data_IF_119045685280
#
_entry.id   IF_119045685280
#
_cell.length_a   1.000
_cell.length_b   1.000
_cell.length_c   1.000
_cell.angle_alpha   90.00
_cell.angle_beta   90.00
_cell.angle_gamma   90.00
#
_symmetry.space_group_name_H-M   'P 1'
#
loop_
_entity.id
_entity.type
_entity.pdbx_description
1 polymer ?
#
# COMPACT_ATOMS: atom_id res chain seq x y z
N UNK A 1 -14.06 14.52 -30.47
CA UNK A 1 -15.20 13.43 -29.25
C UNK A 1 -14.74 12.27 -29.11
N UNK A 2 -14.00 11.87 -27.43
CA UNK A 2 -14.40 10.61 -27.22
C UNK A 2 -15.54 9.96 -26.97
N UNK A 3 -15.97 8.72 -27.51
CA UNK A 3 -16.81 7.98 -27.04
C UNK A 3 -16.96 7.83 -25.55
N UNK A 4 -18.41 8.16 -24.97
CA UNK A 4 -18.63 8.37 -23.72
C UNK A 4 -18.27 7.00 -23.29
N UNK A 5 -17.38 7.24 -22.05
CA UNK A 5 -17.24 6.00 -21.26
C UNK A 5 -18.08 5.05 -20.88
N UNK A 6 -18.05 3.49 -21.55
CA UNK A 6 -19.25 2.85 -20.88
C UNK A 6 -18.68 2.54 -19.47
N UNK A 7 -19.34 3.57 -18.60
CA UNK A 7 -19.08 3.36 -16.67
C UNK A 7 -20.11 1.70 -16.40
N UNK A 8 -20.86 1.41 -16.46
CA UNK A 8 -21.47 0.18 -15.92
C UNK A 8 -21.84 -0.69 -16.94
N UNK A 9 -21.27 -1.64 -17.09
CA UNK A 9 -22.08 -2.83 -17.60
C UNK A 9 -23.39 -3.24 -18.10
N UNK A 10 -24.40 -3.57 -18.52
CA UNK A 10 -25.52 -3.92 -18.48
C UNK A 10 -26.16 -4.72 -17.71
N UNK A 11 -25.62 -5.55 -17.01
CA UNK A 11 -26.01 -6.03 -15.63
C UNK A 11 -26.06 -5.53 -14.88
N UNK A 12 -24.45 -4.59 -14.38
CA UNK A 12 -24.41 -3.58 -13.58
C UNK A 12 -25.92 -2.52 -13.90
N UNK A 13 -26.10 -1.88 -14.83
CA UNK A 13 -27.48 -0.92 -15.17
C UNK A 13 -28.71 -1.95 -14.58
N UNK A 14 -28.62 -3.13 -14.65
CA UNK A 14 -29.84 -3.63 -14.11
C UNK A 14 -30.14 -3.62 -12.59
N UNK A 15 -29.23 -4.21 -11.80
CA UNK A 15 -29.04 -4.06 -10.22
C UNK A 15 -29.18 -2.22 -10.18
N UNK A 16 -29.49 -1.66 -10.92
CA UNK A 16 -29.90 -0.14 -10.60
C UNK A 16 -31.64 0.34 -10.77
N UNK A 17 -31.75 -0.06 -11.97
CA UNK A 17 -32.76 -0.21 -12.49
C UNK A 17 -34.15 -1.09 -12.78
N UNK A 18 -33.84 -2.32 -12.18
CA UNK A 18 -34.32 -3.16 -12.35
C UNK A 18 -34.83 -3.44 -10.34
N UNK A 19 -35.88 -3.94 -10.48
CA UNK A 19 -36.62 -4.66 -8.57
C UNK A 19 -35.78 -6.23 -8.57
N UNK A 20 -35.27 -6.21 -7.68
CA UNK A 20 -34.64 -7.78 -6.97
C UNK A 20 -36.03 -9.09 -7.53
N UNK A 21 -35.73 -10.06 -8.50
CA UNK A 21 -37.15 -10.96 -8.29
C UNK A 21 -36.82 -11.95 -6.80
N UNK A 22 -35.55 -11.58 -6.25
CA UNK A 22 -35.80 -12.01 -4.85
C UNK A 22 -35.28 -11.18 -3.77
N UNK A 23 -36.20 -10.26 -3.86
CA UNK A 23 -36.35 -9.25 -3.02
C UNK A 23 -37.14 -9.87 -1.74
N UNK A 24 -36.54 -9.07 -0.52
CA UNK A 24 -37.28 -10.38 0.66
C UNK A 24 -38.57 -9.27 0.99
N UNK A 25 -39.27 -10.25 1.30
CA UNK A 25 -40.60 -9.93 1.84
C UNK A 25 -40.86 -8.82 2.69
N UNK A 26 -39.59 -8.47 3.87
CA UNK A 26 -39.11 -7.27 4.90
C UNK A 26 -38.93 -5.97 3.85
N UNK A 27 -38.01 -6.45 2.64
CA UNK A 27 -38.05 -5.08 1.88
C UNK A 27 -38.95 -4.73 1.03
N UNK A 28 -40.18 -5.72 0.60
CA UNK A 28 -41.29 -5.71 0.13
C UNK A 28 -42.44 -4.45 1.00
N UNK A 29 -42.21 -5.01 2.36
CA UNK A 29 -43.39 -4.14 3.24
C UNK A 29 -42.74 -2.86 3.84
N UNK A 30 -41.27 -2.44 3.51
CA UNK A 30 -40.39 -1.34 3.78
C UNK A 30 -40.98 -0.23 2.82
N UNK A 31 -40.55 -1.20 1.26
CA UNK A 31 -40.85 -0.04 0.11
C UNK A 31 -41.96 -0.06 -0.14
N UNK A 32 -42.83 -1.03 -0.31
CA UNK A 32 -44.17 -1.14 -0.95
C UNK A 32 -45.59 -1.23 -0.07
N UNK A 33 -45.40 -0.71 1.18
CA UNK A 33 -46.61 -0.65 1.69
C UNK A 33 -46.85 0.87 1.64
N UNK A 34 -48.34 0.89 1.32
CA UNK A 34 -49.43 2.41 1.09
C UNK A 34 -49.92 2.61 2.50
N UNK A 35 -49.61 4.55 2.77
CA UNK A 35 -50.67 4.64 4.25
C UNK A 35 -52.09 4.42 3.57
N UNK A 36 -52.57 5.07 4.37
CA UNK A 36 -54.80 4.69 4.12
C UNK A 36 -54.72 5.99 3.23
N UNK A 37 -53.71 7.72 3.61
CA UNK A 37 -53.76 8.52 2.40
C UNK A 37 -53.67 7.80 1.43
N UNK A 38 -52.40 6.82 1.41
CA UNK A 38 -52.44 6.63 -0.41
C UNK A 38 -53.36 5.79 -0.85
N UNK A 39 -54.07 4.91 -0.33
CA UNK A 39 -55.51 3.87 -0.14
C UNK A 39 -56.58 4.97 -0.95
N UNK A 40 -57.13 5.85 -0.12
CA UNK A 40 -57.58 6.92 -0.25
C UNK A 40 -57.73 7.34 -1.79
N UNK A 41 -55.88 8.02 -1.95
CA UNK A 41 -56.07 8.58 -3.37
C UNK A 41 -56.17 7.49 -4.19
N UNK A 42 -55.93 6.36 -4.30
CA UNK A 42 -55.60 4.90 -5.44
C UNK A 42 -57.20 4.76 -5.59
N UNK A 43 -57.99 4.76 -4.63
CA UNK A 43 -59.47 4.29 -4.76
C UNK A 43 -60.40 5.20 -5.32
N UNK A 44 -59.91 6.82 -5.55
CA UNK A 44 -60.63 7.51 -6.43
C UNK A 44 -60.43 6.57 -7.73
N UNK A 45 -59.92 6.23 -8.44
CA UNK A 45 -59.86 5.40 -9.64
C UNK A 45 -61.14 4.66 -10.11
N UNK A 46 -61.17 4.91 -11.54
CA UNK A 46 -62.32 4.29 -11.88
C UNK A 46 -61.58 3.40 -12.56
N UNK A 47 -62.31 2.04 -12.28
CA UNK A 47 -61.67 0.65 -12.94
C UNK A 47 -60.75 -0.10 -11.88
N UNK A 48 -60.70 -1.50 -12.05
CA UNK A 48 -59.06 -1.31 -11.32
C UNK A 48 -58.11 -1.64 -12.12
N UNK A 49 -57.65 -1.79 -13.22
CA UNK A 49 -56.69 -1.65 -14.03
C UNK A 49 -56.22 -0.38 -13.72
N UNK A 50 -57.10 0.70 -13.73
CA UNK A 50 -56.38 2.27 -13.42
C UNK A 50 -55.73 2.07 -11.94
N UNK A 51 -56.40 1.86 -11.00
CA UNK A 51 -56.13 2.00 -9.43
C UNK A 51 -54.97 1.25 -9.43
N UNK A 52 -54.49 -0.16 -9.91
CA UNK A 52 -53.70 -0.84 -9.71
C UNK A 52 -52.23 -0.53 -10.61
N UNK A 53 -52.49 0.19 -11.80
CA UNK A 53 -51.61 0.98 -12.41
C UNK A 53 -51.29 2.12 -11.87
N UNK A 54 -52.31 2.98 -11.09
CA UNK A 54 -51.53 4.49 -10.18
C UNK A 54 -50.68 4.05 -9.41
N UNK A 55 -51.07 2.88 -8.45
CA UNK A 55 -50.65 2.62 -7.42
C UNK A 55 -48.98 1.43 -7.54
N UNK A 56 -49.19 0.85 -9.07
CA UNK A 56 -47.63 0.84 -9.26
C UNK A 56 -46.37 2.08 -9.50
N UNK A 57 -47.74 2.81 -10.00
CA UNK A 57 -46.54 4.33 -10.89
C UNK A 57 -46.05 4.71 -9.11
N UNK A 58 -46.92 5.08 -8.11
CA UNK A 58 -46.77 5.25 -6.83
C UNK A 58 -45.36 4.70 -6.36
N UNK A 59 -45.43 3.32 -6.62
CA UNK A 59 -44.76 2.61 -5.16
C UNK A 59 -43.32 2.78 -6.56
N UNK A 60 -43.53 2.84 -7.52
CA UNK A 60 -41.82 2.28 -8.45
C UNK A 60 -41.61 4.21 -8.56
N UNK A 61 -42.00 5.15 -7.95
CA UNK A 61 -41.54 6.74 -7.99
C UNK A 61 -40.80 6.47 -6.55
N UNK A 62 -41.46 5.31 -4.97
CA UNK A 62 -40.80 5.81 -3.66
C UNK A 62 -39.49 4.56 -3.94
N UNK A 63 -39.75 3.98 -4.86
CA UNK A 63 -38.53 2.77 -4.73
C UNK A 63 -39.03 1.89 -5.83
N UNK A 64 -38.11 1.64 -6.93
CA UNK A 64 -36.83 2.35 -7.18
C UNK A 64 -36.40 3.60 -7.04
N UNK A 65 -37.49 4.51 -7.43
CA UNK A 65 -37.29 5.95 -8.24
C UNK A 65 -37.51 5.92 -9.15
N UNK A 66 -37.44 4.87 -9.95
CA UNK A 66 -38.13 5.39 -11.52
C UNK A 66 -39.14 5.39 -11.87
N UNK A 67 -39.49 6.01 -13.39
CA UNK A 67 -40.71 5.92 -13.83
C UNK A 67 -41.31 4.66 -14.40
N UNK A 68 -42.36 4.52 -14.44
CA UNK A 68 -43.30 2.91 -14.79
C UNK A 68 -42.83 2.81 -16.30
N UNK A 69 -42.11 3.64 -17.11
CA UNK A 69 -41.94 3.68 -18.70
C UNK A 69 -40.45 2.93 -18.41
N UNK A 70 -40.01 3.59 -17.57
CA UNK A 70 -38.41 3.09 -17.46
C UNK A 70 -38.16 1.65 -16.77
N UNK A 71 -38.92 0.90 -16.34
CA UNK A 71 -39.13 -0.37 -15.78
C UNK A 71 -39.73 -1.06 -16.21
N UNK A 72 -38.95 -2.35 -17.12
CA UNK A 72 -39.23 -3.40 -17.85
C UNK A 72 -40.00 -4.11 -17.40
N UNK A 73 -39.57 -5.02 -16.00
CA UNK A 73 -40.22 -5.77 -15.25
C UNK A 73 -40.44 -5.63 -13.77
N UNK A 74 -41.51 -5.86 -13.45
CA UNK A 74 -41.99 -6.05 -11.83
C UNK A 74 -41.96 -7.37 -11.47
N UNK A 75 -41.51 -7.76 -10.21
CA UNK A 75 -41.73 -8.47 -9.58
C UNK A 75 -43.25 -9.11 -9.15
N UNK A 76 -43.00 -10.39 -9.30
CA UNK A 76 -44.88 -10.97 -8.99
C UNK A 76 -44.91 -10.80 -7.73
N UNK A 77 -44.39 -10.76 -6.72
CA UNK A 77 -44.03 -10.59 -5.56
C UNK A 77 -44.36 -9.53 -4.62
N UNK A 78 -44.18 -8.28 -5.82
CA UNK A 78 -44.30 -7.18 -5.23
C UNK A 78 -45.44 -6.72 -5.81
N UNK A 79 -46.00 -7.26 -7.02
CA UNK A 79 -47.10 -6.84 -7.85
C UNK A 79 -48.20 -7.37 -6.97
N UNK A 80 -48.16 -8.89 -6.01
CA UNK A 80 -49.10 -9.40 -5.37
C UNK A 80 -49.19 -8.44 -4.24
N UNK A 81 -48.10 -8.04 -3.59
CA UNK A 81 -47.99 -7.44 -2.35
C UNK A 81 -48.95 -5.49 -2.45
N UNK A 82 -48.66 -5.06 -3.72
CA UNK A 82 -49.58 -4.24 -3.90
C UNK A 82 -50.92 -4.44 -4.20
N UNK A 83 -51.22 -5.31 -4.70
CA UNK A 83 -52.79 -5.63 -5.21
C UNK A 83 -53.29 -6.14 -4.36
N UNK A 84 -52.73 -6.99 -3.19
CA UNK A 84 -54.08 -7.31 -2.17
C UNK A 84 -53.56 -5.93 -1.05
N UNK A 85 -53.12 -4.33 -1.16
CA UNK A 85 -53.40 -3.46 -0.04
C UNK A 85 -54.47 -3.01 -1.15
N UNK A 86 -55.05 -2.83 -1.88
CA UNK A 86 -55.67 -2.41 -2.72
C UNK A 86 -57.14 -3.11 -3.65
N UNK A 87 -56.95 -4.24 -2.54
CA UNK A 87 -58.09 -5.38 -3.15
C UNK A 87 -58.38 -5.16 -4.17
N UNK A 88 -57.39 -5.73 -5.05
CA UNK A 88 -57.16 -5.62 -6.91
C UNK A 88 -56.25 -6.76 -7.28
N UNK A 89 -57.02 -7.39 -8.40
CA UNK A 89 -56.20 -8.61 -9.31
C UNK A 89 -54.85 -8.06 -10.10
N UNK A 90 -53.91 -8.67 -9.49
CA UNK A 90 -52.38 -8.41 -9.77
C UNK A 90 -52.74 -8.40 -11.58
N UNK A 91 -53.18 -9.19 -12.08
CA UNK A 91 -53.55 -9.32 -13.89
C UNK A 91 -54.40 -8.13 -14.54
N UNK A 92 -54.55 -7.58 -13.32
CA UNK A 92 -55.35 -6.13 -14.26
C UNK A 92 -54.69 -5.33 -14.65
N UNK A 93 -52.98 -5.47 -14.18
CA UNK A 93 -52.15 -4.36 -14.85
C UNK A 93 -51.70 -4.45 -16.27
N UNK A 94 -52.09 -5.76 -16.99
CA UNK A 94 -51.93 -5.88 -18.14
C UNK A 94 -53.13 -5.16 -18.98
N UNK A 95 -54.10 -4.42 -18.55
CA UNK A 95 -55.42 -3.79 -18.99
C UNK A 95 -55.31 -2.33 -18.79
N UNK A 96 -53.88 -1.86 -17.82
CA UNK A 96 -53.69 -0.78 -17.53
C UNK A 96 -52.84 0.00 -18.68
N UNK A 97 -53.29 0.97 -18.85
CA UNK A 97 -52.08 2.19 -19.75
C UNK A 97 -51.93 1.62 -21.17
N UNK A 98 -52.77 1.39 -22.17
CA UNK A 98 -53.31 0.73 -23.40
C UNK A 98 -52.98 2.07 -24.77
N UNK A 99 -53.52 3.29 -23.86
CA UNK A 99 -53.06 4.52 -24.15
C UNK A 99 -52.31 5.57 -23.27
N UNK A 100 -51.13 5.87 -24.30
CA UNK A 100 -50.15 6.68 -23.38
C UNK A 100 -51.00 7.76 -22.50
N UNK A 101 -51.86 8.67 -22.89
CA UNK A 101 -52.17 9.56 -21.91
C UNK A 101 -53.00 9.44 -20.64
N UNK A 102 -53.46 8.33 -20.49
CA UNK A 102 -53.83 7.51 -18.64
C UNK A 102 -52.71 7.75 -18.20
N UNK A 103 -51.31 7.10 -18.31
CA UNK A 103 -50.40 7.12 -18.16
C UNK A 103 -49.74 8.35 -17.18
N UNK A 104 -49.39 9.52 -18.56
CA UNK A 104 -48.90 10.40 -18.41
C UNK A 104 -50.16 11.73 -17.41
N UNK A 105 -51.34 11.56 -17.31
CA UNK A 105 -52.26 11.58 -16.28
C UNK A 105 -51.99 11.58 -15.06
N UNK A 106 -51.77 10.08 -14.63
CA UNK A 106 -51.16 10.09 -13.23
C UNK A 106 -50.24 9.63 -12.94
N UNK A 107 -48.98 10.15 -13.79
CA UNK A 107 -47.60 10.22 -13.59
C UNK A 107 -48.03 11.86 -12.78
N UNK A 108 -48.72 13.06 -13.91
CA UNK A 108 -48.45 14.18 -13.62
C UNK A 108 -49.66 14.39 -12.17
N UNK A 109 -50.78 13.47 -11.85
CA UNK A 109 -51.35 13.69 -10.45
C UNK A 109 -50.25 13.14 -9.51
N UNK A 110 -49.50 12.38 -9.57
CA UNK A 110 -48.97 11.68 -8.35
C UNK A 110 -47.66 12.57 -7.83
N UNK A 111 -47.78 13.71 -9.07
CA UNK A 111 -46.25 14.68 -8.69
C UNK A 111 -47.11 15.56 -8.24
N UNK A 112 -48.07 16.45 -8.22
CA UNK A 112 -49.03 17.25 -8.13
C UNK A 112 -49.37 17.03 -6.37
N UNK A 113 -50.13 15.62 -5.75
CA UNK A 113 -50.44 15.05 -4.94
C UNK A 113 -48.99 14.90 -4.15
N UNK A 114 -48.30 14.31 -4.16
CA UNK A 114 -46.87 13.72 -3.23
C UNK A 114 -45.55 14.58 -3.07
N UNK A 115 -45.47 15.41 -4.23
CA UNK A 115 -44.44 16.66 -4.24
C UNK A 115 -43.68 15.86 -5.35
N UNK A 116 -43.64 15.11 -6.46
CA UNK A 116 -42.35 14.65 -6.95
C UNK A 116 -42.99 15.97 -8.30
N UNK A 117 -41.16 15.73 -8.47
CA UNK A 117 -40.63 16.73 -9.39
C UNK A 117 -40.14 16.05 -10.65
N UNK A 118 -39.86 16.66 -11.87
CA UNK A 118 -38.90 16.05 -13.12
C UNK A 118 -37.62 16.57 -12.77
N UNK A 119 -36.95 15.45 -13.70
CA UNK A 119 -35.51 15.90 -13.15
C UNK A 119 -35.07 16.92 -14.24
N UNK A 120 -34.30 17.96 -13.80
CA UNK A 120 -33.76 18.82 -15.00
C UNK A 120 -32.01 19.51 -14.97
N UNK A 121 -31.60 20.45 -15.42
CA UNK A 121 -30.99 20.74 -16.14
C UNK A 121 -29.88 21.15 -14.80
N UNK A 122 -30.92 22.14 -13.43
CA UNK A 122 -30.22 22.77 -12.25
C UNK A 122 -29.80 21.51 -11.49
N UNK A 123 -30.68 20.41 -11.55
CA UNK A 123 -30.64 19.34 -10.44
C UNK A 123 -29.19 18.38 -11.42
N UNK A 124 -28.54 18.60 -12.55
CA UNK A 124 -27.25 17.98 -12.96
C UNK A 124 -26.29 18.53 -11.67
N UNK A 125 -26.31 20.22 -12.27
CA UNK A 125 -25.44 21.19 -11.40
C UNK A 125 -25.32 21.40 -9.86
N UNK A 126 -26.28 20.51 -9.35
CA UNK A 126 -26.07 20.69 -7.64
C UNK A 126 -25.85 19.20 -7.56
N UNK A 127 -26.08 18.02 -8.58
CA UNK A 127 -26.02 16.83 -8.07
C UNK A 127 -24.20 16.79 -8.63
N UNK A 128 -23.68 17.14 -9.37
CA UNK A 128 -22.59 17.71 -9.78
C UNK A 128 -21.55 18.05 -8.73
N UNK A 129 -22.14 18.91 -8.18
CA UNK A 129 -21.53 19.70 -6.57
C UNK A 129 -21.56 18.80 -5.61
N UNK A 130 -22.47 18.11 -5.27
CA UNK A 130 -22.74 17.17 -4.27
C UNK A 130 -21.82 16.05 -4.05
N UNK A 131 -21.83 15.18 -5.39
CA UNK A 131 -21.09 14.32 -5.95
C UNK A 131 -19.28 14.56 -6.00
N UNK A 132 -18.79 15.65 -6.30
CA UNK A 132 -17.40 16.01 -6.31
C UNK A 132 -16.55 16.00 -5.25
N UNK A 133 -16.89 15.84 -3.49
CA UNK A 133 -15.92 16.01 -2.87
C UNK A 133 -16.09 14.39 -2.79
N UNK A 134 -16.91 13.29 -2.83
CA UNK A 134 -16.99 11.75 -2.87
C UNK A 134 -15.95 11.63 -3.79
N UNK A 135 -16.32 12.20 -4.92
CA UNK A 135 -15.17 11.72 -6.13
C UNK A 135 -13.27 11.80 -6.26
N UNK A 136 -13.13 12.93 -5.71
CA UNK A 136 -11.96 13.12 -5.19
C UNK A 136 -11.48 11.84 -4.12
N UNK A 137 -12.42 11.50 -2.86
CA UNK A 137 -11.60 10.69 -2.27
C UNK A 137 -11.89 9.39 -3.22
N UNK A 138 -12.67 9.12 -3.53
CA UNK A 138 -12.78 7.34 -4.18
C UNK A 138 -13.43 7.83 -5.69
N UNK A 139 -12.81 6.94 -6.59
CA UNK A 139 -13.73 6.97 -8.21
C UNK A 139 -14.34 6.00 -8.46
N UNK A 140 -14.87 5.01 -7.24
CA UNK A 140 -15.38 4.30 -7.08
C UNK A 140 -16.49 4.44 -7.75
N UNK A 141 -17.09 4.07 -9.39
CA UNK A 141 -18.55 4.19 -9.93
C UNK A 141 -19.46 3.70 -9.27
N UNK A 142 -19.70 2.69 -8.67
CA UNK A 142 -21.01 1.95 -8.12
C UNK A 142 -21.33 2.48 -6.96
N UNK A 143 -20.61 3.20 -6.15
CA UNK A 143 -20.83 3.93 -5.01
C UNK A 143 -21.36 5.21 -5.51
N UNK A 144 -20.46 6.21 -6.13
CA UNK A 144 -21.07 6.95 -6.81
C UNK A 144 -22.31 7.49 -7.65
N UNK A 145 -22.89 6.61 -8.32
CA UNK A 145 -23.84 5.92 -8.80
C UNK A 145 -25.09 5.89 -7.81
N UNK A 146 -25.03 4.84 -6.63
CA UNK A 146 -25.59 4.76 -5.41
C UNK A 146 -26.00 6.56 -4.83
N UNK A 147 -24.89 6.98 -4.56
CA UNK A 147 -25.49 8.25 -3.73
C UNK A 147 -25.91 8.97 -4.69
N UNK A 148 -25.58 9.24 -6.00
CA UNK A 148 -26.35 10.20 -7.14
C UNK A 148 -27.78 9.48 -6.74
N UNK A 149 -28.36 8.40 -7.30
CA UNK A 149 -29.70 7.76 -7.14
C UNK A 149 -30.41 8.52 -5.65
N UNK A 150 -29.73 8.08 -4.79
CA UNK A 150 -29.96 8.17 -3.40
C UNK A 150 -30.84 10.00 -3.00
N UNK A 151 -29.58 10.73 -3.32
CA UNK A 151 -29.47 12.17 -3.35
C UNK A 151 -31.14 12.67 -4.62
N UNK A 152 -31.01 12.21 -5.45
CA UNK A 152 -32.05 12.51 -6.53
C UNK A 152 -33.37 11.94 -6.02
N UNK A 153 -33.29 10.84 -5.00
CA UNK A 153 -34.23 10.33 -4.49
C UNK A 153 -35.07 10.96 -3.25
N UNK A 154 -34.17 11.22 -2.38
CA UNK A 154 -34.19 12.10 -1.05
C UNK A 154 -35.29 13.32 -1.44
N UNK A 155 -35.31 14.38 -2.48
CA UNK A 155 -34.96 15.54 -2.98
C UNK A 155 -36.87 15.25 -3.62
N UNK A 156 -37.14 13.74 -3.94
CA UNK A 156 -38.26 13.67 -4.25
C UNK A 156 -38.38 14.44 -5.96
N UNK A 157 -37.39 13.96 -6.50
CA UNK A 157 -37.29 14.21 -8.14
C UNK A 157 -37.24 12.97 -8.48
N UNK A 158 -38.02 12.45 -9.52
CA UNK A 158 -38.21 11.32 -10.59
C UNK A 158 -36.77 11.31 -11.31
N UNK A 159 -35.88 10.08 -10.82
CA UNK A 159 -35.10 9.27 -11.69
C UNK A 159 -35.14 9.60 -13.27
N UNK A 160 -34.15 10.71 -13.95
CA UNK A 160 -33.91 10.68 -15.40
C UNK A 160 -33.31 9.09 -15.10
N UNK A 161 -33.40 9.08 -17.09
CA UNK A 161 -32.99 7.82 -17.45
C UNK A 161 -31.27 7.39 -16.92
N UNK A 162 -30.85 6.05 -16.91
CA UNK A 162 -29.85 5.76 -16.19
C UNK A 162 -28.55 6.36 -16.69
N UNK A 163 -28.56 6.03 -18.16
CA UNK A 163 -27.48 6.91 -18.87
C UNK A 163 -27.02 8.29 -18.89
N UNK A 164 -28.14 9.31 -18.73
CA UNK A 164 -28.19 10.85 -17.66
C UNK A 164 -26.94 10.72 -16.47
N UNK A 165 -27.83 9.57 -15.15
CA UNK A 165 -27.05 9.48 -14.25
C UNK A 165 -25.52 9.46 -14.46
N UNK A 166 -25.31 8.03 -15.61
CA UNK A 166 -24.03 7.44 -15.58
C UNK A 166 -23.16 8.93 -15.70
N UNK A 167 -23.82 9.98 -17.31
CA UNK A 167 -23.07 11.12 -17.84
C UNK A 167 -22.84 11.81 -16.38
N UNK A 168 -23.40 12.14 -15.74
CA UNK A 168 -23.06 13.09 -14.52
C UNK A 168 -22.31 12.05 -13.40
N UNK A 169 -21.80 11.72 -13.24
CA UNK A 169 -20.86 10.60 -12.84
C UNK A 169 -19.45 10.41 -13.01
N UNK A 170 -20.02 10.24 -14.50
CA UNK A 170 -18.57 10.39 -15.43
C UNK A 170 -17.61 11.95 -15.56
N UNK A 171 -18.84 13.18 -15.32
CA UNK A 171 -18.22 14.35 -15.40
C UNK A 171 -17.59 14.81 -14.28
N UNK A 172 -18.41 13.96 -13.17
CA UNK A 172 -17.74 14.60 -11.50
C UNK A 172 -16.22 13.97 -11.58
N UNK A 173 -16.35 12.16 -12.11
CA UNK A 173 -14.96 11.73 -11.65
C UNK A 173 -13.85 12.26 -12.75
N UNK A 174 -14.30 12.60 -14.01
CA UNK A 174 -13.05 13.56 -15.14
C UNK A 174 -13.00 14.85 -14.29
N UNK A 175 -13.69 15.65 -13.24
CA UNK A 175 -13.45 17.08 -12.76
C UNK A 175 -12.43 16.76 -11.47
N UNK A 176 -12.48 15.54 -10.59
CA UNK A 176 -12.38 15.21 -9.81
C UNK A 176 -10.40 14.80 -10.32
N UNK A 177 -10.20 13.96 -11.19
CA UNK A 177 -8.97 13.56 -11.71
C UNK A 177 -7.96 15.02 -12.13
N UNK A 178 -8.79 16.36 -13.08
CA UNK A 178 -8.37 16.94 -13.01
C UNK A 178 -8.18 18.09 -12.01
N UNK A 179 -8.71 18.13 -11.11
CA UNK A 179 -8.39 18.67 -9.67
C UNK A 179 -7.30 18.56 -9.28
N UNK A 180 -7.28 16.65 -8.99
CA UNK A 180 -6.42 15.80 -8.53
C UNK A 180 -4.89 16.23 -9.50
N UNK A 181 -5.02 15.92 -10.41
CA UNK A 181 -3.78 16.20 -11.47
C UNK A 181 -3.30 17.49 -11.15
N UNK A 182 -4.10 18.58 -10.83
CA UNK A 182 -3.69 19.92 -10.70
C UNK A 182 -2.98 20.55 -9.40
N UNK A 183 -3.46 19.94 -8.70
CA UNK A 183 -3.19 20.12 -7.33
C UNK A 183 -1.44 19.55 -7.16
N UNK A 184 -1.20 18.50 -7.65
CA UNK A 184 0.45 17.77 -8.11
C UNK A 184 1.10 18.73 -9.22
N UNK A 185 0.13 19.00 -10.13
CA UNK A 185 1.04 20.02 -10.99
C UNK A 185 1.59 21.63 -10.87
N UNK A 186 0.86 21.66 -9.77
CA UNK A 186 1.25 22.84 -9.02
C UNK A 186 2.49 23.31 -7.85
N UNK A 187 3.05 21.62 -7.29
CA UNK A 187 4.15 21.55 -7.00
C UNK A 187 5.48 21.22 -8.23
N UNK A 188 5.03 21.03 -9.17
CA UNK A 188 6.01 20.92 -10.39
C UNK A 188 6.50 22.26 -10.78
N UNK A 189 7.55 22.87 -10.64
CA UNK A 189 8.15 24.35 -11.64
C UNK A 189 8.51 23.07 -13.29
N UNK A 190 8.40 24.15 -13.99
CA UNK A 190 8.71 23.77 -15.53
C UNK A 190 9.59 23.33 -15.79
N UNK A 191 11.24 23.85 -15.03
CA UNK A 191 12.33 23.03 -15.22
C UNK A 191 12.49 21.57 -13.96
N UNK A 192 11.63 21.29 -13.80
CA UNK A 192 11.37 19.89 -13.26
C UNK A 192 10.28 19.32 -14.34
N UNK A 193 9.52 19.73 -14.86
CA UNK A 193 8.55 18.95 -15.88
C UNK A 193 9.70 18.94 -16.91
N UNK A 194 10.79 19.44 -17.31
CA UNK A 194 11.26 19.63 -18.53
C UNK A 194 12.33 18.07 -18.43
N UNK A 195 13.14 18.55 -16.94
CA UNK A 195 13.71 17.01 -16.40
C UNK A 195 12.76 15.84 -16.60
N UNK A 196 11.66 15.86 -16.40
CA UNK A 196 10.36 14.37 -16.10
C UNK A 196 10.65 14.01 -17.71
N UNK A 197 10.53 14.83 -18.62
CA UNK A 197 10.26 14.59 -20.22
C UNK A 197 11.88 14.10 -20.44
N UNK A 198 13.02 14.70 -19.95
CA UNK A 198 14.17 14.00 -19.98
C UNK A 198 14.39 12.76 -19.35
N UNK A 199 13.72 12.53 -18.78
CA UNK A 199 13.84 10.99 -18.58
C UNK A 199 13.19 9.88 -19.03
N UNK A 200 11.69 10.08 -19.81
CA UNK A 200 11.31 9.29 -20.05
C UNK A 200 11.15 9.46 -22.10
N UNK A 201 12.73 10.38 -22.94
CA UNK A 201 13.33 10.65 -24.06
C UNK A 201 14.49 9.75 -23.77
N UNK A 202 14.65 9.17 -24.90
CA UNK A 202 15.95 8.61 -24.95
C UNK A 202 16.91 9.94 -25.77
N UNK A 203 18.27 10.07 -24.49
CA UNK A 203 19.47 10.86 -24.84
C UNK A 203 20.44 10.36 -26.35
N UNK A 204 20.39 9.30 -26.37
CA UNK A 204 21.46 8.68 -27.32
C UNK A 204 20.76 7.83 -28.35
N UNK A 205 21.45 7.04 -29.19
CA UNK A 205 21.18 5.87 -29.83
C UNK A 205 20.78 4.73 -29.60
N UNK A 206 21.25 4.66 -28.17
CA UNK A 206 20.80 3.62 -27.30
C UNK A 206 19.35 3.66 -26.62
N UNK A 207 18.60 2.25 -27.36
CA UNK A 207 16.96 2.57 -26.34
C UNK A 207 16.59 2.45 -25.67
N UNK A 208 17.47 2.49 -24.62
CA UNK A 208 17.33 2.76 -23.03
C UNK A 208 17.02 4.27 -22.31
N UNK A 209 15.61 4.36 -21.95
CA UNK A 209 15.72 5.79 -21.29
C UNK A 209 15.85 5.85 -19.91
N UNK A 210 16.61 6.61 -19.41
CA UNK A 210 16.84 6.72 -17.90
C UNK A 210 15.27 6.44 -16.71
N UNK A 211 14.38 6.59 -17.46
CA UNK A 211 13.20 6.05 -16.52
C UNK A 211 12.93 4.36 -16.94
N UNK A 212 13.37 4.09 -18.09
CA UNK A 212 13.58 2.94 -18.21
C UNK A 212 14.87 1.65 -17.37
N UNK A 213 15.78 2.22 -17.31
CA UNK A 213 16.84 2.23 -16.01
C UNK A 213 16.54 2.14 -14.76
N UNK A 214 15.01 3.03 -14.06
CA UNK A 214 14.82 3.37 -13.05
C UNK A 214 14.05 2.56 -12.55
N UNK A 215 13.08 1.45 -13.75
CA UNK A 215 12.56 0.47 -13.65
C UNK A 215 12.79 -0.53 -13.08
N UNK A 216 13.93 -0.95 -13.55
CA UNK A 216 14.93 -2.56 -13.52
C UNK A 216 15.36 -3.14 -12.38
N UNK A 217 14.94 -4.22 -12.30
CA UNK A 217 15.10 -5.04 -11.24
C UNK A 217 16.38 -5.08 -10.98
N UNK A 218 17.10 -5.01 -9.36
CA UNK A 218 18.32 -4.32 -9.26
C UNK A 218 18.83 -6.35 -8.16
N UNK A 219 18.03 -6.80 -8.76
CA UNK A 219 18.60 -8.39 -8.74
C UNK A 219 18.83 -8.57 -6.96
N UNK A 220 19.52 -9.58 -6.86
CA UNK A 220 20.17 -9.92 -5.27
C UNK A 220 21.16 -9.35 -4.66
N UNK A 221 20.76 -9.08 -3.43
CA UNK A 221 21.14 -8.56 -2.26
C UNK A 221 22.74 -8.63 -1.93
N UNK A 222 23.34 -7.67 -2.34
CA UNK A 222 24.59 -7.23 -2.83
C UNK A 222 25.21 -5.81 -2.06
N UNK A 223 26.92 -5.47 -1.97
CA UNK A 223 27.50 -4.30 -2.23
C UNK A 223 26.94 -3.88 -3.04
N UNK A 224 27.23 -4.23 -4.14
CA UNK A 224 26.84 -3.57 -5.70
C UNK A 224 25.29 -3.53 -6.07
N UNK A 225 24.63 -4.39 -5.85
CA UNK A 225 23.04 -3.91 -5.56
C UNK A 225 22.63 -2.88 -4.38
N UNK A 226 23.36 -2.25 -3.84
CA UNK A 226 23.41 -1.34 -2.86
C UNK A 226 23.39 -0.07 -3.28
N UNK A 227 24.90 0.14 -4.26
CA UNK A 227 25.43 1.04 -5.04
C UNK A 227 24.54 1.47 -6.25
N UNK A 228 23.70 0.47 -6.68
CA UNK A 228 22.81 1.15 -7.53
C UNK A 228 21.66 1.00 -7.38
N UNK A 229 20.90 0.75 -6.00
CA UNK A 229 19.70 1.32 -5.54
C UNK A 229 19.88 2.84 -5.17
N UNK A 230 21.00 3.29 -4.32
CA UNK A 230 21.30 4.96 -4.18
C UNK A 230 21.51 5.62 -5.36
N UNK A 231 22.20 4.84 -6.46
CA UNK A 231 22.36 5.47 -7.73
C UNK A 231 20.91 5.85 -8.19
N UNK A 232 20.05 5.28 -8.09
CA UNK A 232 18.52 5.85 -8.68
C UNK A 232 17.75 6.65 -7.60
N UNK A 233 18.43 6.36 -6.13
CA UNK A 233 17.72 7.34 -5.64
C UNK A 233 18.24 8.70 -5.82
N UNK A 234 19.48 9.09 -5.81
CA UNK A 234 19.95 9.97 -6.19
C UNK A 234 19.39 11.05 -7.75
N UNK A 235 19.24 9.83 -8.67
CA UNK A 235 18.45 10.59 -9.41
C UNK A 235 17.61 11.32 -9.88
N UNK A 236 16.71 10.33 -8.50
CA UNK A 236 15.38 11.15 -8.23
C UNK A 236 15.37 11.96 -7.54
N UNK A 237 15.70 12.55 -6.12
CA UNK A 237 15.92 13.34 -5.57
C UNK A 237 17.02 14.30 -6.23
N UNK A 238 17.79 14.33 -7.02
CA UNK A 238 18.12 15.13 -8.43
C UNK A 238 17.43 16.73 -8.45
N UNK A 239 16.21 15.99 -8.68
CA UNK A 239 15.23 16.36 -9.47
C UNK A 239 14.31 17.32 -8.73
N UNK A 240 14.73 17.03 -7.41
CA UNK A 240 13.89 18.09 -6.18
C UNK A 240 12.69 17.92 -6.07
N UNK A 241 11.43 16.79 -6.40
CA UNK A 241 10.49 16.95 -6.60
C UNK A 241 10.00 16.84 -4.78
N UNK A 242 9.36 18.46 -4.82
CA UNK A 242 8.89 18.31 -3.30
C UNK A 242 6.95 18.19 -3.52
N UNK A 243 6.36 17.44 -3.63
CA UNK A 243 5.17 17.15 -3.83
C UNK A 243 4.12 17.35 -2.59
N UNK A 244 3.42 18.19 -2.61
CA UNK A 244 2.87 19.12 -1.73
C UNK A 244 1.17 17.88 -1.77
N UNK A 245 1.59 16.71 -1.21
CA UNK A 245 0.47 15.72 -1.65
C UNK A 245 -0.39 15.87 0.23
N UNK A 246 -0.25 16.36 0.88
CA UNK A 246 -0.73 16.46 2.47
C UNK A 246 -2.31 16.20 2.44
N UNK A 247 -2.87 16.69 1.68
CA UNK A 247 -4.46 16.90 1.16
C UNK A 247 -4.79 15.94 0.59
N UNK A 248 -4.12 15.05 -0.12
CA UNK A 248 -4.70 14.22 -0.93
C UNK A 248 -4.56 13.07 -0.49
N UNK A 249 -5.43 12.30 -0.80
CA UNK A 249 -6.13 10.71 -0.53
C UNK A 249 -5.54 9.88 -1.14
N UNK A 250 -5.06 8.86 -0.20
CA UNK A 250 -3.82 7.92 -0.39
C UNK A 250 -3.85 6.58 -1.52
N UNK A 251 -5.09 6.59 -1.64
CA UNK A 251 -5.61 5.53 -2.55
C UNK A 251 -5.77 6.26 -3.97
N UNK A 252 -5.74 7.21 -4.26
CA UNK A 252 -5.49 7.82 -5.53
C UNK A 252 -4.12 8.20 -5.71
N UNK A 253 -3.04 8.75 -5.16
CA UNK A 253 -1.64 8.61 -4.97
C UNK A 253 -1.32 7.07 -5.48
N UNK A 254 -1.70 6.16 -4.85
CA UNK A 254 -0.98 4.83 -4.94
C UNK A 254 -1.66 4.39 -6.57
N UNK A 255 -2.51 5.01 -7.00
CA UNK A 255 -3.45 4.40 -8.15
C UNK A 255 -3.02 5.10 -9.05
N UNK A 256 -2.52 6.56 -9.22
CA UNK A 256 -1.65 7.31 -10.73
C UNK A 256 0.06 6.59 -10.33
N UNK A 257 0.70 6.85 -9.11
CA UNK A 257 1.91 5.71 -8.64
C UNK A 257 1.90 4.28 -9.74
N UNK A 258 0.74 3.29 -9.54
CA UNK A 258 0.95 2.80 -10.04
C UNK A 258 0.54 2.36 -12.13
N UNK A 259 -0.25 3.48 -12.40
CA UNK A 259 0.05 3.86 -13.72
C UNK A 259 1.29 4.23 -14.36
N UNK A 260 2.22 4.58 -13.23
CA UNK A 260 3.80 5.43 -13.59
C UNK A 260 4.54 3.70 -13.54
N UNK A 261 4.28 2.60 -12.59
CA UNK A 261 4.94 1.45 -13.06
C UNK A 261 4.41 1.01 -14.18
N UNK A 262 3.52 0.70 -14.38
CA UNK A 262 2.86 -0.36 -15.38
C UNK A 262 3.43 0.84 -16.66
N UNK A 263 3.15 1.46 -16.97
CA UNK A 263 3.56 2.35 -18.45
C UNK A 263 4.65 2.26 -18.80
N UNK A 264 4.98 2.27 -19.87
CA UNK A 264 6.17 1.95 -20.43
C UNK A 264 6.40 3.53 -21.14
N UNK A 265 8.13 3.89 -20.91
CA UNK A 265 8.53 5.38 -21.60
C UNK A 265 7.91 5.73 -22.64
N UNK A 266 7.62 4.97 -24.10
CA UNK A 266 6.88 5.38 -24.64
C UNK A 266 5.00 5.48 -24.59
N UNK A 267 4.59 4.72 -23.82
CA UNK A 267 3.20 5.16 -23.28
C UNK A 267 2.69 6.11 -23.13
N UNK A 268 3.90 6.60 -21.46
CA UNK A 268 4.08 7.82 -21.12
C UNK A 268 3.71 9.27 -22.09
N UNK A 269 4.52 9.28 -23.12
CA UNK A 269 4.69 10.29 -24.02
C UNK A 269 3.29 10.48 -24.98
N UNK A 270 2.55 9.48 -24.97
CA UNK A 270 0.99 9.66 -25.10
C UNK A 270 0.20 9.99 -24.33
N UNK A 271 0.00 10.45 -23.16
CA UNK A 271 -0.48 11.19 -22.39
C UNK A 271 -0.36 12.43 -22.56
N UNK A 272 -1.68 13.79 -22.40
CA UNK A 272 -1.55 14.71 -21.83
C UNK A 272 -0.89 14.94 -20.91
N UNK A 273 0.15 16.59 -21.47
CA UNK A 273 0.80 16.54 -20.57
C UNK A 273 1.00 17.07 -19.16
N UNK A 274 -0.32 17.63 -18.51
CA UNK A 274 -0.77 17.71 -16.96
C UNK A 274 -0.81 16.62 -16.18
N UNK A 275 -1.10 14.92 -17.18
CA UNK A 275 -1.66 13.97 -16.53
C UNK A 275 -0.14 13.12 -16.85
N UNK A 276 0.50 13.30 -17.72
CA UNK A 276 2.01 12.59 -17.59
C UNK A 276 3.15 13.31 -16.29
N UNK A 277 3.10 14.65 -16.37
CA UNK A 277 3.48 14.98 -14.68
C UNK A 277 3.10 14.47 -13.94
N UNK A 278 2.16 14.61 -13.97
CA UNK A 278 1.65 14.11 -12.58
C UNK A 278 1.69 12.70 -11.85
N UNK A 279 1.70 11.39 -12.82
CA UNK A 279 1.71 10.17 -12.96
C UNK A 279 3.25 9.93 -12.75
N UNK A 280 4.04 10.67 -13.23
CA UNK A 280 5.17 10.68 -13.37
C UNK A 280 6.04 11.02 -11.85
N UNK A 281 5.24 12.23 -11.75
CA UNK A 281 5.72 12.98 -10.52
C UNK A 281 5.54 11.63 -9.63
N UNK A 282 4.80 11.34 -9.20
CA UNK A 282 3.85 10.46 -7.93
C UNK A 282 4.75 8.99 -8.11
N UNK A 283 4.81 8.67 -9.70
CA UNK A 283 5.54 7.08 -9.24
C UNK A 283 6.98 7.23 -9.18
N UNK A 284 7.81 8.52 -9.08
CA UNK A 284 8.88 8.60 -8.75
C UNK A 284 8.80 9.11 -7.11
N UNK A 285 7.77 9.52 -6.42
CA UNK A 285 7.86 10.03 -5.11
C UNK A 285 8.13 8.86 -4.65
N UNK A 286 6.75 7.28 -4.76
CA UNK A 286 6.71 5.99 -4.27
C UNK A 286 8.13 5.25 -4.84
N UNK A 287 8.56 5.59 -5.94
CA UNK A 287 9.84 4.55 -6.08
C UNK A 287 10.75 4.99 -5.18
N UNK A 288 11.21 6.25 -4.59
CA UNK A 288 12.12 7.02 -3.97
C UNK A 288 12.08 6.20 -2.46
N UNK A 289 10.53 5.64 -2.18
CA UNK A 289 10.39 5.21 -0.74
C UNK A 289 10.31 4.53 -1.22
N UNK A 290 10.19 3.55 -1.96
CA UNK A 290 10.48 1.91 -2.34
C UNK A 290 11.97 1.17 -2.37
N UNK A 291 13.21 2.76 -3.24
CA UNK A 291 14.43 2.04 -3.15
C UNK A 291 15.19 2.38 -1.82
N UNK A 292 14.51 3.20 -0.97
CA UNK A 292 15.07 3.47 0.52
C UNK A 292 14.66 2.10 1.59
N UNK A 293 13.48 1.28 1.46
CA UNK A 293 13.10 0.13 1.94
C UNK A 293 13.85 -1.01 1.28
N UNK A 294 14.27 -0.66 0.00
CA UNK A 294 15.07 -1.66 -0.60
C UNK A 294 16.61 -1.98 -0.18
N UNK A 295 17.22 -0.31 0.17
CA UNK A 295 18.33 -0.54 0.53
C UNK A 295 18.40 -0.99 1.69
N UNK A 296 17.13 -0.45 3.00
CA UNK A 296 17.31 -1.34 4.34
C UNK A 296 17.25 -2.87 3.66
N UNK A 297 16.74 -3.31 3.18
CA UNK A 297 16.69 -4.84 2.93
C UNK A 297 17.52 -5.60 2.50
N UNK A 298 18.35 -4.93 1.72
CA UNK A 298 20.00 -4.85 1.08
C UNK A 298 20.67 -5.06 2.41
N UNK A 299 20.83 -3.72 2.91
CA UNK A 299 21.35 -3.84 4.53
C UNK A 299 21.24 -4.68 5.99
N UNK A 300 20.30 -5.47 6.02
CA UNK A 300 19.70 -6.43 6.54
C UNK A 300 19.94 -7.75 6.59
N UNK A 301 20.09 -7.76 5.13
CA UNK A 301 20.41 -9.10 4.21
C UNK A 301 22.50 -9.38 4.39
N UNK A 302 23.05 -8.04 4.09
CA UNK A 302 24.18 -8.20 4.34
C UNK A 302 24.83 -8.69 5.72
N UNK A 303 24.01 -8.12 6.93
CA UNK A 303 24.45 -7.84 8.19
C UNK A 303 24.00 -9.30 8.91
N UNK A 304 22.85 -9.88 8.17
CA UNK A 304 22.53 -11.33 8.72
C UNK A 304 23.89 -12.40 7.70
N UNK A 305 23.95 -12.33 6.68
CA UNK A 305 24.96 -13.00 5.74
C UNK A 305 26.51 -12.90 7.01
N UNK A 306 26.96 -11.71 7.38
CA UNK A 306 28.43 -11.63 7.96
C UNK A 306 27.82 -12.31 9.11
N UNK A 307 26.87 -12.29 9.86
CA UNK A 307 26.80 -12.82 11.39
C UNK A 307 26.62 -14.62 11.48
N UNK A 308 25.87 -15.39 9.96
CA UNK A 308 25.27 -16.67 9.98
C UNK A 308 26.68 -16.87 9.19
N UNK A 309 27.98 -16.38 8.68
CA UNK A 309 28.86 -17.06 8.25
C UNK A 309 29.92 -16.97 9.96
N UNK A 310 30.41 -15.86 10.59
CA UNK A 310 30.78 -16.15 11.82
C UNK A 310 30.65 -17.40 12.46
N UNK A 311 29.25 -17.63 12.90
CA UNK A 311 28.58 -18.89 13.14
C UNK A 311 28.78 -20.40 12.81
N UNK A 312 28.94 -19.93 11.50
CA UNK A 312 29.35 -21.82 10.80
C UNK A 312 30.55 -21.76 10.90
N UNK A 313 31.52 -20.44 11.06
CA UNK A 313 32.90 -20.87 11.70
C UNK A 313 33.18 -20.97 12.27
N UNK A 314 32.58 -20.64 13.62
CA UNK A 314 32.92 -21.31 14.68
C UNK A 314 32.38 -22.61 15.33
N UNK A 315 31.24 -23.13 14.54
CA UNK A 315 30.37 -24.49 14.36
C UNK A 315 31.62 -24.90 13.90
N UNK A 316 32.56 -25.01 12.64
CA UNK A 316 33.30 -25.72 12.35
C UNK A 316 34.27 -25.81 12.79
N UNK A 317 34.77 -24.83 13.64
CA UNK A 317 36.30 -24.87 14.18
C UNK A 317 35.98 -25.97 15.18
N UNK A 318 34.77 -25.66 16.04
CA UNK A 318 34.51 -26.69 16.87
C UNK A 318 34.22 -28.13 16.71
N UNK A 319 33.75 -28.44 15.42
CA UNK A 319 33.59 -29.56 15.05
C UNK A 319 35.34 -30.52 14.49
N UNK A 320 36.28 -29.19 14.40
CA UNK A 320 37.29 -29.92 13.45
C UNK A 320 38.61 -29.40 15.02
N UNK A 321 38.23 -29.33 15.77
CA UNK A 321 39.01 -29.03 16.75
C UNK A 321 38.66 -29.48 18.37
N UNK A 322 37.75 -30.31 18.28
CA UNK A 322 36.81 -30.50 19.69
C UNK A 322 37.76 -31.83 20.16
N UNK A 323 38.23 -32.75 19.14
CA UNK A 323 38.94 -33.58 19.92
C UNK A 323 40.31 -33.39 20.94
N UNK A 324 41.02 -32.09 19.66
CA UNK A 324 42.08 -31.90 20.33
C UNK A 324 41.93 -30.89 21.76
N UNK A 325 40.74 -30.19 21.46
CA UNK A 325 40.40 -29.21 23.00
C UNK A 325 39.91 -30.42 24.21
N UNK A 326 39.12 -31.31 23.99
CA UNK A 326 39.09 -32.61 24.91
C UNK A 326 40.50 -33.23 25.80
N UNK A 327 41.12 -33.76 24.58
CA UNK A 327 42.47 -33.89 25.09
C UNK A 327 43.62 -32.61 26.05
N UNK A 328 42.98 -31.37 25.95
CA UNK A 328 43.76 -30.67 26.17
C UNK A 328 43.05 -30.12 27.69
N UNK A 329 41.99 -30.40 27.93
CA UNK A 329 40.95 -30.70 29.30
C UNK A 329 41.44 -31.76 30.04
N UNK A 330 41.73 -33.03 29.34
CA UNK A 330 42.20 -34.10 29.93
C UNK A 330 43.37 -34.00 30.84
N UNK A 331 44.27 -33.25 30.22
CA UNK A 331 45.73 -32.56 30.65
C UNK A 331 45.58 -31.69 31.79
N UNK A 332 44.40 -30.48 31.38
CA UNK A 332 44.96 -29.81 32.83
C UNK A 332 44.11 -30.44 33.92
N UNK A 333 42.90 -31.19 33.97
CA UNK A 333 42.36 -32.29 35.06
C UNK A 333 43.71 -33.14 35.14
N UNK A 334 44.51 -33.91 34.53
CA UNK A 334 45.44 -34.86 35.42
C UNK A 334 46.65 -33.90 35.69
N UNK A 335 47.24 -32.35 35.15
CA UNK A 335 48.50 -31.67 36.14
C UNK A 335 47.67 -31.00 37.31
N UNK A 336 46.48 -30.49 37.58
CA UNK A 336 45.80 -30.40 38.19
C UNK A 336 45.64 -31.15 39.65
N UNK A 337 45.51 -32.36 39.30
CA UNK A 337 45.31 -33.65 40.36
C UNK A 337 46.62 -33.99 40.96
N UNK A 338 47.87 -33.67 40.04
CA UNK A 338 49.43 -33.83 40.25
C UNK A 338 49.40 -32.77 41.29
N UNK A 339 48.97 -31.71 41.34
CA UNK A 339 49.82 -30.31 41.93
C UNK A 339 49.00 -30.37 43.17
N UNK A 340 47.65 -31.02 43.56
CA UNK A 340 46.67 -31.12 44.39
C UNK A 340 47.47 -32.48 45.19
N UNK A 341 47.88 -34.06 44.63
CA UNK A 341 48.16 -34.87 45.01
C UNK A 341 49.58 -34.08 46.10
N UNK A 342 50.60 -33.47 44.97
CA UNK A 342 51.77 -32.92 45.49
C UNK A 342 51.51 -32.04 46.22
N UNK A 343 50.71 -31.01 47.09
CA UNK A 343 50.67 -30.54 48.19
C UNK A 343 49.89 -31.31 49.28
N UNK A 344 48.93 -32.19 49.35
CA UNK A 344 48.38 -32.94 50.30
C UNK A 344 49.67 -33.49 51.11
N UNK A 345 50.12 -34.23 50.01
CA UNK A 345 51.47 -35.31 50.23
C UNK A 345 52.78 -34.88 50.73
N UNK A 346 53.20 -33.56 50.40
CA UNK A 346 54.04 -32.65 50.34
C UNK A 346 54.90 -33.33 50.11
N UNK A 347 54.51 -33.80 48.50
CA UNK A 347 55.47 -34.28 47.51
C UNK A 347 55.83 -33.08 46.58
N UNK A 348 57.61 -33.15 46.15
CA UNK A 348 58.17 -31.80 44.43
C UNK A 348 57.05 -31.97 43.79
N UNK A 349 56.46 -30.94 43.48
CA UNK A 349 55.54 -30.92 42.53
C UNK A 349 56.12 -30.90 41.20
N UNK A 350 57.56 -30.67 41.08
CA UNK A 350 58.11 -30.79 39.25
C UNK A 350 58.36 -32.09 38.71
N UNK A 351 58.89 -32.98 39.92
CA UNK A 351 58.72 -34.55 40.06
C UNK A 351 57.41 -35.48 39.37
N UNK A 352 56.42 -34.86 40.50
CA UNK A 352 54.82 -35.57 40.35
C UNK A 352 54.16 -34.44 39.20
N UNK A 353 54.82 -33.63 38.24
CA UNK A 353 54.13 -33.17 37.50
C UNK A 353 54.45 -34.25 36.51
N UNK A 354 56.21 -34.77 36.17
CA UNK A 354 56.79 -35.32 35.06
C UNK A 354 56.84 -36.71 35.07
N UNK A 355 55.37 -37.09 36.54
CA UNK A 355 55.14 -38.32 36.58
C UNK A 355 53.94 -38.84 35.26
N UNK A 356 52.88 -37.52 34.82
CA UNK A 356 51.81 -37.83 34.54
C UNK A 356 52.14 -37.12 32.84
N UNK A 357 53.37 -36.46 32.58
CA UNK A 357 53.91 -35.85 31.12
C UNK A 357 55.09 -35.15 31.28
N UNK A 358 55.74 -35.71 30.40
CA UNK A 358 57.38 -35.12 30.30
C UNK A 358 57.06 -33.83 29.93
N UNK A 359 58.31 -33.29 30.51
CA UNK A 359 58.70 -31.94 30.88
C UNK A 359 57.99 -31.04 28.86
N UNK A 360 58.84 -31.65 28.07
CA UNK A 360 58.89 -31.14 26.29
C UNK A 360 57.38 -31.52 26.21
N UNK A 361 56.45 -32.39 26.11
CA UNK A 361 55.13 -33.08 25.66
C UNK A 361 54.42 -31.60 26.77
N UNK A 362 54.41 -31.08 27.60
CA UNK A 362 54.07 -30.30 28.50
C UNK A 362 53.86 -28.73 28.18
N UNK A 363 55.01 -28.46 27.43
CA UNK A 363 55.80 -27.23 26.30
C UNK A 363 54.78 -27.23 25.78
N UNK A 364 54.61 -27.86 24.55
CA UNK A 364 54.07 -28.68 23.81
C UNK A 364 52.60 -28.52 23.57
N UNK A 365 52.12 -29.11 24.43
CA UNK A 365 50.40 -29.59 25.17
C UNK A 365 49.85 -28.08 25.15
N UNK A 366 50.92 -26.54 26.03
CA UNK A 366 50.34 -25.52 26.16
C UNK A 366 50.72 -24.56 24.52
N UNK A 367 51.87 -24.71 23.88
CA UNK A 367 51.66 -24.31 22.76
C UNK A 367 50.62 -24.39 21.56
N UNK A 368 50.26 -25.87 22.40
CA UNK A 368 49.02 -26.31 21.03
C UNK A 368 48.07 -25.90 21.86
N UNK A 369 47.99 -25.53 23.11
CA UNK A 369 46.16 -24.85 23.18
C UNK A 369 46.26 -23.34 23.38
N UNK A 370 47.45 -22.74 23.08
CA UNK A 370 47.14 -21.35 22.77
C UNK A 370 46.98 -21.21 21.44
N UNK A 371 47.26 -21.50 20.43
CA UNK A 371 46.88 -21.72 19.01
C UNK A 371 45.01 -22.19 18.92
N UNK A 372 44.51 -22.80 20.26
CA UNK A 372 43.57 -23.34 19.87
C UNK A 372 42.38 -22.23 20.55
N UNK A 373 43.41 -21.77 21.70
CA UNK A 373 42.59 -21.04 23.03
C UNK A 373 41.66 -20.08 21.97
N UNK A 374 40.66 -19.52 22.62
CA UNK A 374 39.60 -18.67 21.95
C UNK A 374 39.48 -17.85 23.11
N UNK A 375 38.99 -16.09 22.75
CA UNK A 375 38.62 -15.31 23.86
C UNK A 375 37.34 -16.08 25.17
N UNK A 376 37.67 -15.46 26.00
CA UNK A 376 37.00 -16.23 27.41
C UNK A 376 35.01 -15.82 26.81
N UNK A 377 35.07 -15.00 26.43
CA UNK A 377 33.38 -15.04 25.49
C UNK A 377 33.14 -16.20 25.02
N UNK A 378 33.87 -16.86 24.13
CA UNK A 378 34.10 -17.89 23.52
C UNK A 378 33.04 -17.78 22.30
N UNK A 379 32.92 -16.39 21.83
CA UNK A 379 31.77 -15.35 20.69
C UNK A 379 32.24 -15.72 19.36
N UNK A 380 31.75 -15.89 18.93
CA UNK A 380 32.09 -16.28 17.26
C UNK A 380 32.55 -14.40 16.48
N UNK A 381 32.24 -13.15 17.86
CA UNK A 381 32.77 -12.07 16.98
C UNK A 381 34.15 -11.87 16.57
N UNK A 382 35.13 -12.40 17.29
CA UNK A 382 36.36 -12.74 17.09
C UNK A 382 36.32 -13.25 15.66
N UNK A 383 35.83 -14.19 14.99
CA UNK A 383 35.78 -14.73 13.58
C UNK A 383 35.04 -13.61 13.02
N UNK A 384 34.51 -12.52 12.80
CA UNK A 384 34.39 -11.90 11.56
C UNK A 384 35.14 -10.54 11.05
N UNK A 385 36.50 -10.98 11.39
CA UNK A 385 37.77 -10.15 10.47
C UNK A 385 37.74 -9.98 9.14
N UNK A 386 37.93 -11.68 8.79
CA UNK A 386 37.93 -11.67 7.59
C UNK A 386 36.94 -11.50 6.65
N UNK A 387 35.51 -10.89 7.30
CA UNK A 387 34.48 -10.70 6.21
C UNK A 387 34.03 -9.61 6.44
N UNK A 388 34.80 -8.78 7.51
CA UNK A 388 34.53 -7.01 7.74
C UNK A 388 34.62 -6.59 6.55
N UNK A 389 35.27 -6.45 5.82
CA UNK A 389 36.11 -5.99 4.15
C UNK A 389 34.95 -5.70 3.12
N UNK A 390 33.80 -6.25 3.60
CA UNK A 390 32.58 -6.14 2.80
C UNK A 390 31.79 -4.82 3.25
N UNK A 391 31.80 -4.72 4.16
CA UNK A 391 30.56 -3.68 4.55
C UNK A 391 31.56 -2.19 4.15
N UNK A 392 32.46 -2.22 4.31
CA UNK A 392 33.30 -0.50 4.07
C UNK A 392 32.98 -0.58 2.23
N UNK A 393 32.22 -0.98 1.85
CA UNK A 393 32.18 -1.34 0.70
C UNK A 393 31.03 -0.41 0.01
N UNK A 394 29.93 -0.58 1.01
CA UNK A 394 28.60 0.20 0.71
C UNK A 394 28.36 1.06 2.03
N UNK A 395 28.79 0.66 3.28
CA UNK A 395 27.88 1.43 4.34
C UNK A 395 28.67 3.30 4.83
N UNK A 396 29.48 3.40 3.83
CA UNK A 396 29.90 5.19 3.17
C UNK A 396 28.76 5.69 2.90
N UNK A 397 28.54 4.82 1.71
CA UNK A 397 27.20 5.03 0.89
C UNK A 397 25.86 4.81 1.51
N UNK A 398 25.38 3.78 2.21
CA UNK A 398 24.49 4.08 2.79
C UNK A 398 24.18 5.72 4.00
N UNK A 399 25.48 5.63 5.10
CA UNK A 399 25.18 6.65 5.67
C UNK A 399 25.15 8.39 4.88
N UNK A 400 25.67 8.12 4.17
CA UNK A 400 26.06 9.61 3.30
C UNK A 400 24.50 10.06 2.90
N UNK A 401 23.88 9.12 2.61
CA UNK A 401 22.79 9.06 1.32
C UNK A 401 20.96 8.80 2.03
N UNK A 402 21.34 8.10 3.42
CA UNK A 402 20.10 7.74 3.60
C UNK A 402 20.26 8.80 5.55
N UNK A 403 19.29 9.72 5.50
CA UNK A 403 18.66 10.15 6.41
C UNK A 403 17.96 9.52 7.70
N UNK A 404 18.82 9.34 8.51
CA UNK A 404 18.37 8.75 10.09
C UNK A 404 18.25 10.25 10.74
N UNK A 405 16.87 9.80 11.76
CA UNK A 405 16.58 10.64 12.34
C UNK A 405 15.80 9.45 13.75
N UNK A 406 15.97 10.47 14.52
CA UNK A 406 15.45 9.80 15.83
C UNK A 406 14.09 10.84 16.39
N UNK A 407 13.16 10.37 17.24
CA UNK A 407 12.08 11.13 17.59
C UNK A 407 12.37 10.62 19.33
N UNK A 408 12.76 9.60 19.72
CA UNK A 408 13.26 9.47 20.85
C UNK A 408 14.73 9.41 21.14
N UNK A 409 14.95 9.95 22.50
CA UNK A 409 16.05 10.52 22.86
C UNK A 409 17.06 9.27 23.34
N UNK A 410 16.48 8.30 23.69
CA UNK A 410 17.22 7.47 23.84
C UNK A 410 17.96 6.41 22.73
N UNK A 411 17.66 6.85 21.21
CA UNK A 411 18.07 6.39 20.27
C UNK A 411 19.46 7.93 19.76
N UNK A 412 19.12 9.04 20.62
CA UNK A 412 19.97 9.69 19.82
C UNK A 412 21.75 9.93 20.01
N UNK A 413 22.10 8.94 20.89
CA UNK A 413 23.52 8.62 20.58
C UNK A 413 23.80 7.99 19.41
N UNK A 414 22.86 6.70 19.12
CA UNK A 414 23.43 6.14 17.84
C UNK A 414 23.21 7.15 16.81
N UNK A 415 22.22 8.16 16.41
CA UNK A 415 22.05 8.95 15.61
C UNK A 415 23.64 9.61 15.95
N UNK A 416 24.21 10.36 17.07
CA UNK A 416 25.27 10.84 17.08
C UNK A 416 26.37 10.36 16.57
N UNK A 417 26.92 8.94 16.85
CA UNK A 417 27.65 7.49 16.31
C UNK A 417 27.54 7.87 14.46
N UNK A 418 26.20 7.61 13.99
CA UNK A 418 26.04 7.52 12.81
C UNK A 418 26.47 8.78 12.20
N UNK A 419 26.18 10.20 12.57
CA UNK A 419 26.83 11.23 11.88
C UNK A 419 28.41 11.61 12.48
N UNK A 420 29.12 11.05 13.35
CA UNK A 420 30.61 10.85 12.96
C UNK A 420 31.30 9.89 12.46
N UNK A 421 30.54 8.54 12.39
CA UNK A 421 30.88 7.84 10.80
C UNK A 421 31.23 8.36 9.86
N UNK A 422 29.20 9.45 9.20
CA UNK A 422 29.75 10.13 7.76
C UNK A 422 31.01 10.90 8.18
N UNK A 423 31.24 11.71 8.95
CA UNK A 423 32.26 12.68 8.98
C UNK A 423 33.81 12.02 8.85
N UNK A 424 34.06 10.71 9.34
CA UNK A 424 35.28 9.78 9.40
C UNK A 424 35.23 9.78 7.65
N UNK A 425 33.81 9.03 7.42
CA UNK A 425 33.80 7.98 5.80
C UNK A 425 34.42 9.67 5.13
N UNK A 426 33.88 10.86 4.80
CA UNK A 426 34.22 11.96 4.06
C UNK A 426 35.81 12.43 4.18
N UNK A 427 35.93 12.64 5.32
CA UNK A 427 37.41 12.94 5.72
C UNK A 427 38.90 12.01 5.82
N UNK A 428 38.23 10.87 5.24
CA UNK A 428 38.75 9.75 5.35
C UNK A 428 39.64 9.32 6.55
N UNK A 429 38.99 9.74 7.65
CA UNK A 429 40.03 9.29 8.84
C UNK A 429 38.99 7.76 9.33
N UNK A 430 40.14 7.01 9.32
CA UNK A 430 40.32 5.65 9.96
C UNK A 430 40.10 5.38 11.52
N UNK A 431 40.34 6.03 12.16
CA UNK A 431 40.67 6.05 13.91
C UNK A 431 39.10 6.41 14.49
N UNK A 432 38.46 6.04 15.21
CA UNK A 432 37.11 6.64 15.87
C UNK A 432 37.34 7.62 16.97
N UNK A 433 36.56 8.34 16.90
CA UNK A 433 37.05 9.40 18.19
C UNK A 433 36.73 8.71 19.41
N UNK A 434 37.90 9.18 20.60
CA UNK A 434 37.62 8.41 21.88
C UNK A 434 36.43 8.95 22.54
N UNK A 435 35.55 10.01 22.18
CA UNK A 435 34.36 10.89 22.25
C UNK A 435 33.32 10.51 21.85
N UNK A 436 33.66 9.47 20.63
CA UNK A 436 32.03 8.83 20.26
C UNK A 436 31.21 8.40 21.12
N UNK A 437 29.76 8.34 20.74
CA UNK A 437 28.99 7.88 22.27
C UNK A 437 29.02 6.25 21.71
N UNK A 438 28.86 5.15 22.60
CA UNK A 438 29.35 4.00 23.00
C UNK A 438 27.78 3.61 23.43
N UNK A 439 27.28 3.86 24.68
CA UNK A 439 26.40 3.59 25.36
C UNK A 439 24.78 2.92 24.64
N UNK A 440 24.72 3.29 23.35
CA UNK A 440 23.72 1.80 22.45
C UNK A 440 24.38 0.65 22.28
N UNK A 441 25.55 0.55 22.33
CA UNK A 441 26.37 -0.88 21.88
C UNK A 441 26.19 -1.62 23.01
N UNK A 442 25.73 -2.78 22.48
CA UNK A 442 25.22 -4.13 23.32
C UNK A 442 26.72 -4.56 23.89
N UNK A 443 27.04 -4.98 25.28
CA UNK A 443 27.81 -5.19 26.07
C UNK A 443 28.72 -6.20 25.32
N UNK A 444 28.39 -6.84 24.72
CA UNK A 444 28.44 -8.22 23.81
C UNK A 444 30.17 -7.86 23.06
N UNK A 445 29.58 -6.62 22.69
CA UNK A 445 30.00 -6.05 21.28
C UNK A 445 31.29 -5.00 21.97
N UNK A 446 31.39 -4.69 23.13
CA UNK A 446 32.62 -3.92 23.95
C UNK A 446 34.16 -4.22 23.78
N UNK A 447 34.17 -5.70 23.71
CA UNK A 447 35.29 -5.95 23.12
C UNK A 447 35.91 -5.88 21.78
N UNK A 448 35.00 -5.15 21.03
CA UNK A 448 35.34 -4.89 19.23
C UNK A 448 35.88 -2.87 19.53
N UNK A 449 35.23 -3.02 20.50
CA UNK A 449 35.48 -1.48 20.64
C UNK A 449 37.06 -1.21 21.22
N UNK A 450 37.97 -0.63 20.32
CA UNK A 450 39.07 -0.54 20.89
C UNK A 450 40.35 -1.15 20.71
#
# INVERSE_FOLDING_TARGET
MAAPEILLTEDQRLEFTQISQNISEYEIAKYYTFSPYDIGIINKHRRDYNRIGFAVQLALLRNPGWSFISINNISESVLNYISEQIQVSSKELALYAQRENTRLEHLQEIREIYGFTNYTDQHTKSLTQTLLPYAIENDNVINLMKLAINEIKTQKIILPGITTIEKVVSEVIAKADEEFIEIVNNSITSDQKFKLDMLINAQTEDTNTKLGWLKEDQGHSSPKAFAEVIERLELIRSLKLELNIAGLYPNRIRQLSRLGSKYEPFSLRRFEEKKRYAILALYLYELSQNLIDKAIEIHDRQINVLLSKGRKKQEELQKQNGKSLNEKIVHYIDIVAALIKARDEKLDPFKTLESVMTWSKFVESVEEAKNLARPVSYDYLDLLDSRYNQLPRYTPVLVKYLKFNSTNNASKPLIDAINILNDMNENGNRKVSEDAPTDFIANRWNKCLY
#
